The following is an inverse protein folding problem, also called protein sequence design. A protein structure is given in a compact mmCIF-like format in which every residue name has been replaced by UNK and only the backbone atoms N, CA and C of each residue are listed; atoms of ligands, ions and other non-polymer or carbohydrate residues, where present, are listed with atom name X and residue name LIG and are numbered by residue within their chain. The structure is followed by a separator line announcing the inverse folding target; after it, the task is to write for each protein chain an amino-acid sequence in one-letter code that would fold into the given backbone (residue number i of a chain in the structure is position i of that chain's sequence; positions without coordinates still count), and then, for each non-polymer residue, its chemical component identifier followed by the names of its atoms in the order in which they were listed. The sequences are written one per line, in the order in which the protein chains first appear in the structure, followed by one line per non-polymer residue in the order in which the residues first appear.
data_IF_352847955834
#
_entry.id   IF_352847955834
#
_cell.length_a   1.000
_cell.length_b   1.000
_cell.length_c   1.000
_cell.angle_alpha   90.00
_cell.angle_beta   90.00
_cell.angle_gamma   90.00
#
_symmetry.space_group_name_H-M   'P 1'
#
loop_
_entity.id
_entity.type
_entity.pdbx_description
1 polymer ?
#
# COMPACT_ATOMS: atom_id res chain seq x y z
N UNK A 1 -73.19 -14.49 14.31
CA UNK A 1 -72.34 -15.37 13.87
C UNK A 1 -71.69 -15.65 12.52
N UNK A 2 -70.41 -15.12 12.79
CA UNK A 2 -69.23 -15.67 13.62
C UNK A 2 -68.04 -14.40 13.53
N UNK A 3 -66.89 -14.97 14.64
CA UNK A 3 -65.77 -13.66 14.78
C UNK A 3 -64.96 -14.24 14.10
N UNK A 4 -63.48 -13.22 14.19
CA UNK A 4 -62.67 -13.48 13.26
C UNK A 4 -61.41 -14.22 13.95
N UNK A 5 -60.92 -15.05 12.38
CA UNK A 5 -59.52 -15.94 13.20
C UNK A 5 -58.40 -15.09 13.31
N UNK A 6 -58.04 -14.94 14.44
CA UNK A 6 -56.42 -14.62 14.78
C UNK A 6 -56.09 -16.21 15.22
N UNK A 7 -54.76 -16.27 15.01
CA UNK A 7 -53.68 -17.41 15.69
C UNK A 7 -53.49 -18.47 14.23
N UNK A 8 -52.62 -18.16 13.69
CA UNK A 8 -51.83 -19.56 13.24
C UNK A 8 -50.06 -18.95 13.10
N UNK A 9 -49.84 -19.24 14.21
CA UNK A 9 -48.25 -19.05 14.61
C UNK A 9 -47.26 -19.47 14.84
N UNK A 10 -46.05 -19.14 14.35
CA UNK A 10 -45.29 -20.61 14.99
C UNK A 10 -44.94 -21.57 13.85
N UNK A 11 -43.93 -21.25 12.78
CA UNK A 11 -42.79 -21.96 12.19
C UNK A 11 -42.15 -21.52 10.67
N UNK A 12 -41.53 -20.28 10.94
CA UNK A 12 -40.37 -19.84 10.13
C UNK A 12 -39.40 -20.13 10.68
N UNK A 13 -38.53 -21.34 9.56
CA UNK A 13 -37.18 -21.61 10.46
C UNK A 13 -36.21 -20.03 10.58
N UNK A 14 -34.89 -20.09 11.30
CA UNK A 14 -34.36 -19.09 11.34
C UNK A 14 -33.81 -18.89 9.89
N UNK A 15 -33.35 -17.72 9.14
CA UNK A 15 -32.85 -17.75 8.23
C UNK A 15 -31.35 -18.04 8.31
N UNK A 16 -30.75 -19.29 8.04
CA UNK A 16 -29.03 -19.25 8.50
C UNK A 16 -28.53 -18.36 7.80
N UNK A 17 -27.58 -17.59 8.47
CA UNK A 17 -26.33 -16.29 8.33
C UNK A 17 -26.26 -16.40 7.09
N UNK A 18 -26.88 -14.85 7.07
CA UNK A 18 -26.03 -14.03 6.15
C UNK A 18 -24.67 -13.69 6.44
N UNK A 19 -23.69 -14.37 6.17
CA UNK A 19 -22.25 -13.78 6.10
C UNK A 19 -22.16 -12.53 5.51
N UNK A 20 -22.43 -11.41 6.24
CA UNK A 20 -21.61 -10.33 5.85
C UNK A 20 -20.74 -10.45 4.89
N UNK A 21 -20.16 -10.67 3.86
CA UNK A 21 -19.52 -10.97 3.08
C UNK A 21 -19.12 -8.93 2.49
N UNK A 22 -18.22 -8.66 3.69
CA UNK A 22 -17.81 -7.10 3.49
C UNK A 22 -16.79 -7.33 2.38
N UNK A 23 -17.80 -6.66 1.16
CA UNK A 23 -17.06 -5.95 -0.05
C UNK A 23 -15.97 -5.07 0.35
N UNK A 24 -14.69 -5.14 0.36
CA UNK A 24 -13.85 -4.33 0.62
C UNK A 24 -14.16 -3.57 -0.63
N UNK A 25 -14.46 -2.04 -0.41
CA UNK A 25 -14.35 -0.49 -1.22
C UNK A 25 -13.01 -0.04 -1.23
N UNK A 26 -12.89 0.80 -2.62
CA UNK A 26 -11.47 1.32 -2.59
C UNK A 26 -11.08 2.66 -1.23
N UNK A 27 -12.00 2.64 0.04
CA UNK A 27 -11.32 3.22 0.99
C UNK A 27 -10.59 1.85 2.30
N UNK A 28 -11.30 0.75 2.02
CA UNK A 28 -10.73 -0.31 2.83
C UNK A 28 -9.56 -0.43 1.71
N UNK A 29 -9.27 -1.05 0.89
CA UNK A 29 -8.14 -1.13 0.02
C UNK A 29 -7.00 0.41 0.49
N UNK A 30 -7.09 1.22 0.31
CA UNK A 30 -6.48 2.59 0.43
C UNK A 30 -5.76 2.39 1.91
N UNK A 31 -6.62 2.36 3.07
CA UNK A 31 -6.52 2.38 4.31
C UNK A 31 -5.25 0.42 4.63
N UNK A 32 -5.46 -0.12 4.38
CA UNK A 32 -4.66 -1.87 4.17
C UNK A 32 -3.76 -1.42 3.23
N UNK A 33 -3.46 -0.40 2.38
CA UNK A 33 -2.62 -0.20 1.45
C UNK A 33 -1.82 0.35 2.20
N UNK A 34 -1.99 1.23 3.51
CA UNK A 34 -1.24 2.43 3.91
C UNK A 34 -0.52 1.89 5.12
N UNK A 35 -1.14 1.29 5.94
CA UNK A 35 -0.56 0.18 7.33
C UNK A 35 0.54 -0.82 6.28
N UNK A 36 0.17 -1.94 5.51
CA UNK A 36 0.76 -2.12 4.92
C UNK A 36 2.32 -1.66 3.85
N UNK A 37 2.23 -0.62 4.01
CA UNK A 37 3.35 0.22 3.30
C UNK A 37 3.97 0.67 4.28
N UNK A 38 3.79 1.50 5.33
CA UNK A 38 4.22 1.87 6.43
C UNK A 38 5.18 0.29 6.63
N UNK A 39 4.49 -0.01 7.26
CA UNK A 39 4.61 -2.41 8.25
C UNK A 39 6.04 -2.50 6.86
N UNK A 40 5.94 -1.89 5.69
CA UNK A 40 7.14 -2.58 5.13
C UNK A 40 8.47 -1.54 4.53
N UNK A 41 7.70 -0.34 4.99
CA UNK A 41 8.84 0.42 5.27
C UNK A 41 9.90 0.60 6.39
N UNK A 42 8.88 0.02 7.52
CA UNK A 42 9.39 0.55 8.50
C UNK A 42 10.46 -1.24 8.93
N UNK A 43 9.81 -2.17 8.49
CA UNK A 43 11.08 -2.95 8.62
C UNK A 43 12.44 -3.33 7.62
N UNK A 44 12.60 -2.04 6.70
CA UNK A 44 13.33 -2.10 5.96
C UNK A 44 14.42 -0.42 6.50
N UNK A 45 13.99 0.04 7.63
CA UNK A 45 14.95 0.87 8.36
C UNK A 45 16.31 0.85 8.53
N UNK A 46 17.29 1.45 7.97
CA UNK A 46 18.75 1.14 8.75
C UNK A 46 18.77 1.36 10.72
N UNK A 47 19.08 0.74 10.93
CA UNK A 47 20.41 0.93 12.46
C UNK A 47 21.10 2.54 12.20
N UNK A 48 20.66 2.84 13.38
CA UNK A 48 21.51 4.42 13.83
C UNK A 48 20.31 5.00 12.78
N UNK A 49 19.67 5.39 11.68
CA UNK A 49 18.78 6.42 11.39
C UNK A 49 18.10 7.29 12.51
N UNK A 50 18.24 8.66 12.13
CA UNK A 50 17.66 9.22 12.75
C UNK A 50 16.05 9.38 12.88
N UNK A 51 14.88 9.52 13.76
CA UNK A 51 14.38 9.13 13.97
C UNK A 51 13.50 10.22 13.06
N UNK A 52 13.41 11.05 13.06
CA UNK A 52 12.51 12.45 11.85
C UNK A 52 12.57 11.39 10.26
N UNK A 53 13.92 10.90 10.30
CA UNK A 53 13.81 10.07 8.48
C UNK A 53 13.49 8.69 8.76
N UNK A 54 13.02 8.19 10.14
CA UNK A 54 12.64 7.31 10.09
C UNK A 54 11.26 7.18 10.02
N UNK A 55 10.77 8.21 10.82
CA UNK A 55 9.16 9.11 10.36
C UNK A 55 8.95 9.28 9.14
N UNK A 56 9.82 9.94 8.46
CA UNK A 56 9.23 10.11 6.90
C UNK A 56 9.21 9.12 6.03
N UNK A 57 10.49 8.12 6.24
CA UNK A 57 10.20 6.87 5.40
C UNK A 57 8.79 5.69 5.69
N UNK A 58 8.45 6.16 6.96
CA UNK A 58 7.46 5.68 7.47
C UNK A 58 6.07 6.12 6.81
N UNK A 59 6.22 7.41 6.58
CA UNK A 59 4.72 8.53 6.27
C UNK A 59 4.80 7.82 4.31
N UNK A 60 6.28 7.97 4.24
CA UNK A 60 6.48 7.93 2.62
C UNK A 60 5.54 6.47 2.25
N UNK A 61 5.82 5.10 3.06
CA UNK A 61 5.33 3.88 3.00
C UNK A 61 4.40 3.55 2.92
N UNK A 62 3.32 4.66 3.83
CA UNK A 62 2.03 5.01 3.72
C UNK A 62 1.82 5.03 2.46
N UNK A 63 2.18 6.13 2.08
CA UNK A 63 1.55 6.87 0.99
C UNK A 63 1.68 6.32 -0.32
N UNK A 64 2.89 5.80 -0.28
CA UNK A 64 3.40 4.56 -1.39
C UNK A 64 2.30 3.19 -1.84
N UNK A 65 1.74 3.25 -0.45
CA UNK A 65 1.26 1.67 -0.04
C UNK A 65 -0.40 2.22 -0.67
N UNK A 66 -0.96 3.43 0.08
CA UNK A 66 -2.04 3.88 -0.50
C UNK A 66 -2.11 4.05 -2.47
N UNK A 67 -1.13 4.36 -2.71
CA UNK A 67 -1.24 4.48 -4.90
C UNK A 67 -1.20 3.62 -4.88
N UNK A 68 -0.25 2.22 -4.72
CA UNK A 68 -0.26 1.04 -4.54
C UNK A 68 -0.94 0.22 -4.65
N UNK A 69 -1.82 0.32 -3.54
CA UNK A 69 -3.20 -0.57 -3.50
C UNK A 69 -4.23 -0.31 -4.64
N UNK A 70 -3.61 1.17 -5.17
CA UNK A 70 -5.03 1.87 -6.12
C UNK A 70 -4.93 1.20 -7.83
N UNK A 71 -3.37 0.94 -7.96
CA UNK A 71 -3.01 0.45 -9.11
C UNK A 71 -3.32 -0.35 -9.87
N UNK A 72 -3.88 -1.79 -9.27
CA UNK A 72 -4.85 -2.85 -10.07
C UNK A 72 -5.78 -1.94 -10.57
N UNK A 73 -6.77 -1.44 -10.27
CA UNK A 73 -8.04 -0.87 -10.44
C UNK A 73 -7.87 0.51 -11.79
N UNK A 74 -6.58 1.07 -11.44
CA UNK A 74 -6.35 2.17 -12.52
C UNK A 74 -5.98 1.70 -13.57
N UNK A 75 -4.87 0.60 -13.52
CA UNK A 75 -4.37 -0.20 -15.00
C UNK A 75 -5.68 -1.22 -15.45
N UNK A 76 -6.29 -1.72 -14.84
CA UNK A 76 -7.58 -2.44 -15.03
C UNK A 76 -9.15 -1.97 -14.26
N UNK A 77 -9.60 -0.89 -15.14
CA UNK A 77 -10.90 -0.28 -14.35
C UNK A 77 -11.87 -1.02 -14.67
N UNK A 78 -12.66 -1.85 -13.69
CA UNK A 78 -13.50 -2.54 -13.49
C UNK A 78 -14.50 -2.00 -14.43
N UNK A 79 -14.98 -2.24 -15.57
CA UNK A 79 -16.10 -2.22 -17.07
C UNK A 79 -17.05 -3.20 -16.78
N UNK A 80 -17.03 -4.53 -15.56
CA UNK A 80 -18.15 -5.65 -15.87
C UNK A 80 -17.56 -6.53 -15.16
N UNK A 81 -18.42 -7.40 -14.49
CA UNK A 81 -17.60 -8.54 -13.45
C UNK A 81 -16.54 -9.54 -13.64
N UNK A 82 -16.61 -9.75 -14.59
CA UNK A 82 -15.57 -10.29 -15.85
C UNK A 82 -14.10 -9.66 -16.32
N UNK A 83 -13.98 -8.73 -15.94
CA UNK A 83 -12.88 -8.04 -16.86
C UNK A 83 -11.51 -7.49 -15.77
N UNK A 84 -11.92 -8.52 -14.75
CA UNK A 84 -10.48 -8.88 -13.47
C UNK A 84 -9.05 -9.43 -14.07
N UNK A 85 -8.46 -9.42 -15.17
CA UNK A 85 -7.71 -10.37 -16.43
C UNK A 85 -6.03 -10.28 -15.79
N UNK A 86 -5.75 -9.90 -16.24
CA UNK A 86 -3.78 -9.32 -15.78
C UNK A 86 -3.49 -8.84 -15.12
N UNK A 87 -3.81 -7.59 -14.64
CA UNK A 87 -3.51 -6.55 -13.50
C UNK A 87 -4.34 -7.06 -12.21
N UNK A 88 -5.49 -8.01 -12.17
CA UNK A 88 -5.36 -8.75 -10.92
C UNK A 88 -4.45 -10.21 -10.80
N UNK A 89 -3.99 -10.73 -12.15
CA UNK A 89 -3.36 -11.92 -11.99
C UNK A 89 -2.53 -12.51 -11.18
N UNK A 90 -2.46 -14.00 -10.47
CA UNK A 90 -1.72 -14.35 -9.89
C UNK A 90 0.09 -14.08 -10.80
N UNK A 91 0.37 -13.92 -11.69
CA UNK A 91 1.46 -13.90 -11.98
C UNK A 91 1.69 -12.47 -11.89
N UNK A 92 1.18 -11.63 -12.80
CA UNK A 92 1.08 -10.39 -12.21
C UNK A 92 1.63 -10.07 -10.80
N UNK A 93 0.64 -10.47 -9.73
CA UNK A 93 0.59 -10.66 -7.77
C UNK A 93 2.43 -11.22 -7.57
N UNK A 94 2.46 -11.97 -8.26
CA UNK A 94 3.88 -12.97 -7.92
C UNK A 94 4.88 -12.05 -8.27
N UNK A 95 5.45 -11.51 -9.77
CA UNK A 95 6.04 -10.90 -10.06
C UNK A 95 5.99 -9.57 -8.94
N UNK A 96 4.82 -8.59 -8.90
CA UNK A 96 5.28 -7.62 -7.89
C UNK A 96 5.47 -7.97 -6.15
N UNK A 97 5.14 -9.31 -5.92
CA UNK A 97 5.71 -9.62 -4.23
C UNK A 97 7.13 -9.83 -4.32
N UNK A 98 7.61 -10.42 -5.46
CA UNK A 98 9.43 -10.53 -6.27
C UNK A 98 10.17 -9.71 -6.34
N UNK A 99 9.77 -8.96 -7.66
CA UNK A 99 10.84 -8.42 -8.04
C UNK A 99 10.39 -7.03 -7.84
N UNK A 100 8.73 -6.87 -8.29
CA UNK A 100 8.81 -5.46 -8.23
C UNK A 100 9.34 -4.94 -6.66
N UNK A 101 9.47 -6.04 -5.58
CA UNK A 101 9.56 -6.14 -3.80
C UNK A 101 11.26 -6.00 -4.09
N UNK A 102 12.21 -6.68 -4.55
CA UNK A 102 13.33 -6.15 -5.32
C UNK A 102 14.06 -5.04 -5.86
N UNK A 103 13.21 -4.32 -6.91
CA UNK A 103 13.44 -2.92 -7.50
C UNK A 103 13.16 -1.97 -6.60
N UNK A 104 11.94 -2.02 -5.77
CA UNK A 104 11.70 -1.28 -4.89
C UNK A 104 12.68 -1.07 -4.02
N UNK A 105 13.14 -1.73 -3.51
CA UNK A 105 14.37 -2.15 -2.39
C UNK A 105 15.49 -1.39 -3.30
N UNK A 106 15.95 -1.84 -3.98
CA UNK A 106 17.23 -1.29 -5.00
C UNK A 106 16.89 0.36 -4.60
N UNK A 107 15.59 0.55 -5.62
CA UNK A 107 15.53 1.93 -5.47
C UNK A 107 15.33 2.74 -4.03
N UNK A 108 14.70 2.17 -2.97
CA UNK A 108 14.85 2.80 -1.85
C UNK A 108 16.30 2.99 -1.10
N UNK A 109 17.20 2.01 -1.43
CA UNK A 109 18.36 2.19 -1.27
C UNK A 109 19.49 3.38 -1.52
N UNK A 110 18.91 3.35 -3.25
CA UNK A 110 19.60 4.62 -4.09
C UNK A 110 18.80 5.84 -3.28
N UNK A 111 17.72 5.89 -2.89
CA UNK A 111 17.41 6.89 -2.01
C UNK A 111 18.11 7.31 -1.05
N UNK A 112 17.96 6.38 -0.30
CA UNK A 112 19.06 7.00 1.44
C UNK A 112 20.77 7.23 0.77
N UNK A 113 21.08 6.58 -0.15
CA UNK A 113 22.21 7.03 -0.62
C UNK A 113 22.41 8.13 -1.29
N UNK A 114 21.33 8.56 -1.51
CA UNK A 114 21.29 10.59 -2.26
C UNK A 114 21.03 10.93 -0.76
N UNK A 115 20.71 10.39 -0.13
CA UNK A 115 19.97 11.50 1.23
C UNK A 115 21.64 11.70 2.12
N UNK A 116 22.20 10.46 2.12
CA UNK A 116 23.75 10.56 3.08
C UNK A 116 24.34 11.95 2.09
N UNK A 117 24.66 11.67 0.76
CA UNK A 117 25.27 12.84 -0.08
C UNK A 117 25.17 14.08 0.51
N UNK A 118 23.18 14.32 0.48
CA UNK A 118 22.91 15.48 1.19
C UNK A 118 23.17 16.08 2.27
N UNK A 119 23.15 14.53 3.11
CA UNK A 119 23.56 15.22 4.66
C UNK A 119 25.47 14.94 5.25
N UNK A 120 25.99 15.14 4.31
CA UNK A 120 27.14 15.63 4.27
C UNK A 120 27.64 16.88 3.34
N UNK A 121 26.99 17.34 2.12
CA UNK A 121 26.96 18.51 2.22
C UNK A 121 26.55 19.65 2.59
N UNK A 122 25.23 19.10 3.53
CA UNK A 122 25.02 20.03 5.16
C UNK A 122 26.02 20.34 5.79
N UNK A 123 26.64 19.32 6.58
CA UNK A 123 27.87 19.05 6.97
C UNK A 123 29.48 20.16 6.62
N UNK A 124 29.53 19.94 5.55
CA UNK A 124 30.58 20.46 4.85
C UNK A 124 30.59 22.27 4.95
N UNK A 125 28.98 22.39 4.32
CA UNK A 125 28.56 23.66 4.08
C UNK A 125 28.49 24.47 5.96
N UNK A 126 28.14 23.97 6.45
CA UNK A 126 27.76 23.87 8.11
C UNK A 126 29.68 24.38 8.72
N UNK A 127 30.44 23.96 7.87
CA UNK A 127 31.92 24.04 8.67
C UNK A 127 32.77 25.18 7.74
N UNK A 128 31.61 26.05 6.74
CA UNK A 128 32.50 27.04 6.44
C UNK A 128 32.00 28.66 6.92
N UNK A 129 33.08 29.67 6.71
CA UNK A 129 32.46 30.23 7.79
C UNK A 129 31.69 31.46 6.93
N UNK A 130 31.09 31.24 5.63
CA UNK A 130 30.21 31.84 5.11
C UNK A 130 28.76 30.85 4.53
N UNK A 131 28.75 29.97 5.52
CA UNK A 131 27.79 29.14 5.60
C UNK A 131 26.30 29.83 5.28
N UNK A 132 25.57 29.66 4.57
CA UNK A 132 24.41 30.30 4.52
C UNK A 132 23.13 29.50 5.16
N UNK A 133 22.87 29.72 5.83
CA UNK A 133 21.19 28.75 6.72
C UNK A 133 20.36 28.67 5.34
N UNK A 134 20.42 29.09 4.24
CA UNK A 134 19.28 29.23 3.43
C UNK A 134 20.04 27.42 2.70
N UNK A 135 21.20 27.36 2.36
CA UNK A 135 21.55 25.90 1.86
C UNK A 135 21.84 24.96 2.48
N UNK A 136 21.87 25.38 4.03
CA UNK A 136 21.71 24.57 4.87
C UNK A 136 20.31 23.66 5.24
N UNK A 137 19.31 24.34 4.94
CA UNK A 137 17.83 24.60 5.41
C UNK A 137 17.46 23.88 4.02
N UNK A 138 17.77 23.80 2.76
CA UNK A 138 17.63 23.10 1.40
C UNK A 138 18.45 21.71 1.71
N UNK A 139 19.66 21.14 2.14
CA UNK A 139 20.34 20.05 1.87
C UNK A 139 18.99 19.06 3.18
N UNK A 140 18.69 19.61 4.38
CA UNK A 140 18.19 19.46 4.99
C UNK A 140 16.92 18.72 4.52
N UNK A 141 16.27 19.60 3.98
CA UNK A 141 14.81 19.15 3.10
C UNK A 141 15.11 18.09 2.01
N UNK A 142 15.91 18.45 1.19
CA UNK A 142 16.23 17.36 0.40
C UNK A 142 16.67 15.68 0.99
N UNK A 143 17.43 15.97 2.11
CA UNK A 143 17.62 14.78 2.72
C UNK A 143 16.05 14.39 2.99
N UNK A 144 15.45 14.85 3.75
CA UNK A 144 14.19 14.65 4.48
C UNK A 144 13.47 13.82 3.20
N UNK A 145 13.40 14.69 2.65
CA UNK A 145 12.37 14.15 0.94
C UNK A 145 12.99 12.65 0.58
N UNK A 146 14.33 12.54 0.28
CA UNK A 146 15.20 11.32 -0.09
C UNK A 146 14.46 10.28 1.10
N UNK A 147 14.44 10.16 1.97
CA UNK A 147 13.92 9.38 2.96
C UNK A 147 12.32 9.31 3.16
N UNK A 148 11.68 10.16 2.79
CA UNK A 148 10.30 9.97 2.42
C UNK A 148 9.85 9.15 0.68
N UNK A 149 10.64 9.68 -0.03
CA UNK A 149 10.86 8.84 -1.14
C UNK A 149 11.26 7.43 -0.67
N UNK A 150 12.18 7.05 -0.34
CA UNK A 150 12.46 5.61 0.03
C UNK A 150 11.45 5.00 0.23
N UNK A 151 10.72 5.21 1.28
CA UNK A 151 9.77 4.76 2.22
C UNK A 151 8.21 4.81 0.97
N UNK A 152 8.41 5.78 0.13
CA UNK A 152 7.33 5.89 -0.83
C UNK A 152 7.61 4.41 -1.97
N UNK A 153 8.76 4.76 -2.47
CA UNK A 153 8.88 3.62 -3.27
C UNK A 153 9.06 2.45 -3.15
N UNK A 154 9.10 2.09 -1.74
CA UNK A 154 8.94 1.07 -0.94
C UNK A 154 7.50 0.44 -0.87
N UNK A 155 7.19 1.69 -0.20
CA UNK A 155 5.42 0.83 -0.54
C UNK A 155 4.57 0.99 -1.52
N UNK A 156 4.67 1.20 -2.40
CA UNK A 156 3.99 0.71 -3.75
C UNK A 156 3.49 -0.55 -4.15
N UNK A 157 4.80 -1.53 -4.00
CA UNK A 157 4.36 -2.75 -4.59
C UNK A 157 3.55 -3.47 -3.29
N UNK A 158 4.08 -3.02 -2.02
CA UNK A 158 3.58 -3.59 -0.56
C UNK A 158 1.69 -3.24 -0.73
N UNK A 159 1.19 -2.15 -0.86
CA UNK A 159 0.02 -1.73 -1.25
C UNK A 159 -0.61 -2.38 -2.38
N UNK A 160 -0.03 -2.47 -3.53
CA UNK A 160 -0.38 -3.57 -4.67
C UNK A 160 -0.36 -4.95 -4.59
N UNK A 161 0.36 -5.32 -3.60
CA UNK A 161 0.10 -6.85 -2.93
C UNK A 161 -0.76 -6.89 -2.05
N UNK A 162 -1.33 -6.00 -1.47
CA UNK A 162 -2.11 -6.12 -0.18
C UNK A 162 -3.81 -6.21 -0.90
N UNK A 163 -3.67 -5.14 -1.91
CA UNK A 163 -5.24 -4.92 -2.84
C UNK A 163 -5.28 -6.13 -3.41
N UNK A 164 -4.54 -6.99 -4.12
CA UNK A 164 -4.71 -8.63 -4.39
C UNK A 164 -5.21 -9.41 -3.62
N UNK A 165 -4.41 -9.43 -2.21
CA UNK A 165 -4.75 -10.40 -1.45
C UNK A 165 -6.04 -10.38 -0.67
N UNK A 166 -6.09 -8.78 -0.47
CA UNK A 166 -7.78 -8.77 -0.54
C UNK A 166 -8.91 -9.04 -1.14
N UNK A 167 -8.59 -8.71 -2.44
CA UNK A 167 -9.38 -9.28 -3.36
C UNK A 167 -9.48 -10.96 -3.63
N UNK A 168 -8.38 -11.57 -3.06
CA UNK A 168 -8.68 -13.29 -2.94
C UNK A 168 -9.10 -13.49 -2.19
N UNK A 169 -9.22 -13.21 -1.27
CA UNK A 169 -10.41 -13.29 -0.31
C UNK A 169 -11.99 -12.89 -0.21
N UNK A 170 -12.53 -12.30 -1.97
CA UNK A 170 -13.99 -12.25 -1.85
C UNK A 170 -14.19 -13.33 -2.95
N UNK A 171 -15.97 -13.39 -2.33
CA UNK A 171 -15.96 -14.46 -3.18
C UNK A 171 -16.11 -14.80 -4.25
N UNK A 172 -15.55 -13.82 -5.51
CA UNK A 172 -15.31 -14.02 -6.64
C UNK A 172 -13.30 -13.45 -6.79
N UNK A 173 -12.70 -14.60 -6.38
CA UNK A 173 -11.69 -14.59 -6.28
C UNK A 173 -10.52 -14.94 -7.24
N UNK A 174 -9.50 -14.07 -7.46
CA UNK A 174 -8.31 -13.91 -8.19
C UNK A 174 -8.39 -15.58 -9.00
N UNK A 175 -8.66 -15.64 -10.76
CA UNK A 175 -8.56 -16.39 -11.50
C UNK A 175 -6.91 -16.91 -11.25
N UNK A 176 -6.77 -18.00 -10.53
CA UNK A 176 -5.84 -18.69 -10.33
C UNK A 176 -4.89 -19.34 -11.52
N UNK A 177 -5.40 -19.50 -12.52
CA UNK A 177 -4.89 -20.09 -14.01
C UNK A 177 -6.23 -19.79 -15.07
N UNK A 178 -6.03 -19.29 -16.02
CA UNK A 178 -6.09 -19.14 -16.98
C UNK A 178 -7.14 -20.05 -17.51
N UNK A 179 -8.24 -20.72 -16.71
CA UNK A 179 -8.76 -21.98 -17.27
C UNK A 179 -9.60 -21.35 -19.09
N UNK A 180 -9.02 -22.06 -19.49
CA UNK A 180 -9.70 -21.82 -21.14
C UNK A 180 -10.69 -21.90 -21.73
N UNK A 181 -12.07 -21.10 -21.77
CA UNK A 181 -12.74 -21.50 -22.90
C UNK A 181 -12.46 -20.54 -24.15
#
# INVERSE_FOLDING_TARGET
MGFPDSFNNIFAPPMRGQEFFIMSNRKAHSTVGAVVGSINAARCLPAGQASIHNIAEVLGGALGGVVGSRLPDIIEPAIHSHHRSFAHSVTVASGVATKGMSISADMASWCRDQAEMFRQRAVEHSARPDGSALAQLFYSLMEFLLHFAAGFVSGIPAGYVSHLAMDMTTPRSIPLVVRGF
#
